data_IF_054145172122
#
_entry.id   IF_054145172122
#
_cell.length_a   1.000
_cell.length_b   1.000
_cell.length_c   1.000
_cell.angle_alpha   90.00
_cell.angle_beta   90.00
_cell.angle_gamma   90.00
#
_symmetry.space_group_name_H-M   'P 1'
#
loop_
_entity.id
_entity.type
_entity.pdbx_description
1 polymer ?
#
# COMPACT_ATOMS: atom_id res chain seq x y z
N UNK A 1 6.34 -29.95 10.53
CA UNK A 1 7.20 -28.40 9.66
C UNK A 1 7.44 -28.60 8.64
N UNK A 2 6.85 -28.86 6.95
CA UNK A 2 7.25 -29.06 5.70
C UNK A 2 7.87 -27.83 5.35
N UNK A 3 9.30 -28.35 4.58
CA UNK A 3 10.50 -26.87 4.92
C UNK A 3 11.22 -27.48 3.31
N UNK A 4 11.05 -26.73 2.44
CA UNK A 4 11.34 -26.55 0.94
C UNK A 4 12.49 -26.14 0.74
N UNK A 5 13.79 -26.10 0.24
CA UNK A 5 14.55 -24.79 -0.58
C UNK A 5 13.83 -25.02 -1.75
N UNK A 6 14.17 -23.93 -2.39
CA UNK A 6 13.62 -23.20 -3.52
C UNK A 6 14.77 -22.73 -4.74
N UNK A 7 15.18 -23.55 -4.81
CA UNK A 7 16.62 -23.67 -5.66
C UNK A 7 16.44 -22.74 -6.86
N UNK A 8 15.23 -21.96 -7.69
CA UNK A 8 14.98 -21.34 -9.23
C UNK A 8 14.42 -19.91 -8.64
N UNK A 9 14.55 -19.77 -7.24
CA UNK A 9 14.13 -18.41 -6.97
C UNK A 9 15.56 -17.55 -7.25
N UNK A 10 15.49 -16.06 -7.63
CA UNK A 10 16.97 -15.45 -7.58
C UNK A 10 16.18 -14.58 -6.66
N UNK A 11 16.70 -14.21 -5.15
CA UNK A 11 17.22 -13.55 -4.18
C UNK A 11 17.97 -12.55 -4.32
N UNK A 12 18.64 -12.70 -5.41
CA UNK A 12 19.63 -11.47 -5.40
C UNK A 12 20.71 -11.84 -4.04
N UNK A 13 20.91 -12.72 -3.49
CA UNK A 13 21.43 -13.32 -2.39
C UNK A 13 22.85 -14.79 -3.20
N UNK A 14 23.68 -14.84 -2.25
CA UNK A 14 24.35 -16.29 -2.32
C UNK A 14 23.77 -17.64 -1.84
N UNK A 15 22.84 -16.87 -0.92
CA UNK A 15 22.04 -18.13 -0.08
C UNK A 15 20.89 -18.55 -0.96
N UNK A 16 20.47 -20.06 -1.08
CA UNK A 16 19.53 -20.46 -1.38
C UNK A 16 18.01 -20.28 -0.25
N UNK A 17 16.75 -19.92 -0.94
CA UNK A 17 15.91 -19.35 -0.46
C UNK A 17 15.40 -20.68 0.47
N UNK A 18 15.19 -21.09 1.49
CA UNK A 18 14.15 -22.27 1.95
C UNK A 18 12.91 -21.28 2.77
N UNK A 19 11.98 -22.04 2.79
CA UNK A 19 10.82 -21.67 2.77
C UNK A 19 9.90 -23.05 3.88
N UNK A 20 9.31 -22.88 4.80
CA UNK A 20 8.42 -23.41 6.05
C UNK A 20 7.30 -22.76 5.80
N UNK A 21 6.52 -24.21 5.77
CA UNK A 21 5.22 -24.06 6.63
C UNK A 21 4.62 -24.24 7.99
N UNK A 22 4.34 -22.86 8.29
CA UNK A 22 3.96 -23.03 10.15
C UNK A 22 2.58 -22.75 10.25
N UNK A 23 1.90 -23.44 10.99
CA UNK A 23 0.57 -22.99 11.26
C UNK A 23 0.24 -22.50 12.48
N UNK A 24 0.36 -21.26 12.75
CA UNK A 24 -0.12 -20.69 14.27
C UNK A 24 -1.71 -20.69 14.33
N UNK A 25 -2.20 -20.93 15.49
CA UNK A 25 -3.52 -20.15 15.74
C UNK A 25 -3.40 -18.65 16.72
N UNK A 26 -3.59 -17.97 15.67
CA UNK A 26 -3.52 -16.80 16.34
C UNK A 26 -4.85 -16.37 17.01
N UNK A 27 -4.61 -15.61 18.48
CA UNK A 27 -5.95 -15.12 19.06
C UNK A 27 -6.84 -13.89 18.15
N UNK A 28 -7.61 -14.24 17.37
CA UNK A 28 -8.26 -13.43 16.17
C UNK A 28 -8.69 -12.19 16.80
N UNK A 29 -9.01 -11.94 18.40
CA UNK A 29 -9.64 -10.87 18.73
C UNK A 29 -8.23 -9.69 18.41
N UNK A 30 -6.94 -9.95 18.69
CA UNK A 30 -6.05 -9.28 18.98
C UNK A 30 -6.12 -8.52 17.12
N UNK A 31 -6.53 -9.04 15.79
CA UNK A 31 -6.34 -8.61 14.54
C UNK A 31 -8.13 -8.12 14.51
N UNK A 32 -8.90 -8.45 14.94
CA UNK A 32 -10.25 -7.86 15.16
C UNK A 32 -10.23 -6.42 15.24
N UNK A 33 -9.91 -5.36 15.79
CA UNK A 33 -9.61 -4.53 16.15
C UNK A 33 -8.80 -3.33 14.97
N UNK A 34 -8.10 -4.19 14.39
CA UNK A 34 -7.49 -3.28 13.14
C UNK A 34 -8.14 -3.21 11.91
N UNK A 35 -9.31 -4.14 11.50
CA UNK A 35 -10.31 -4.09 10.16
C UNK A 35 -10.73 -2.51 10.10
N UNK A 36 -11.11 -2.04 11.05
CA UNK A 36 -11.61 -0.47 11.09
C UNK A 36 -10.28 0.66 10.87
N UNK A 37 -8.88 0.41 11.13
CA UNK A 37 -8.21 1.00 11.77
C UNK A 37 -7.22 2.11 10.47
N UNK A 38 -8.10 1.41 9.23
CA UNK A 38 -7.92 1.98 7.32
C UNK A 38 -8.43 3.18 6.87
N UNK A 39 -10.08 3.49 7.34
CA UNK A 39 -10.20 4.68 6.62
C UNK A 39 -9.78 5.54 7.48
N UNK A 40 -9.49 6.77 6.30
CA UNK A 40 -9.03 7.96 6.68
C UNK A 40 -9.68 8.84 6.12
N UNK A 41 -10.56 9.41 6.36
CA UNK A 41 -11.50 10.58 5.76
C UNK A 41 -10.42 11.17 4.73
N UNK A 42 -10.69 11.51 3.59
CA UNK A 42 -9.72 12.46 2.47
C UNK A 42 -10.76 13.91 2.79
N UNK A 43 -9.73 14.58 3.54
CA UNK A 43 -10.48 16.06 4.02
C UNK A 43 -9.82 17.06 2.98
N UNK A 44 -9.23 16.79 2.01
CA UNK A 44 -9.13 17.25 0.65
C UNK A 44 -10.58 17.63 -0.05
N UNK A 45 -11.53 16.68 0.07
CA UNK A 45 -12.98 16.76 -0.38
C UNK A 45 -13.64 17.66 0.32
N UNK A 46 -13.28 18.41 1.68
CA UNK A 46 -14.18 19.47 2.34
C UNK A 46 -14.39 20.55 1.79
N UNK A 47 -13.16 20.51 0.71
CA UNK A 47 -12.92 21.91 -0.36
C UNK A 47 -14.16 22.28 -1.39
N UNK A 48 -14.96 20.66 -1.69
CA UNK A 48 -16.12 20.58 -2.76
C UNK A 48 -17.47 21.16 -2.05
N UNK A 49 -17.66 22.32 -2.53
CA UNK A 49 -19.18 22.87 -1.95
C UNK A 49 -20.29 21.95 -1.83
N UNK A 50 -20.25 20.72 -2.59
CA UNK A 50 -21.29 19.98 -2.76
C UNK A 50 -21.42 18.51 -0.85
N UNK A 51 -19.98 18.39 -0.74
CA UNK A 51 -19.77 17.32 0.11
C UNK A 51 -19.79 17.98 1.23
N UNK A 52 -19.33 19.41 1.58
CA UNK A 52 -19.11 20.54 2.73
C UNK A 52 -21.03 20.73 3.12
N UNK A 53 -21.56 21.09 2.31
CA UNK A 53 -23.17 20.90 2.65
C UNK A 53 -23.85 19.80 3.23
N UNK A 54 -23.58 18.51 2.46
CA UNK A 54 -23.96 17.00 2.69
C UNK A 54 -23.32 16.92 4.33
N UNK A 55 -22.02 17.36 4.54
CA UNK A 55 -21.48 16.80 5.72
C UNK A 55 -22.33 18.19 6.51
N UNK A 56 -22.08 19.10 6.89
CA UNK A 56 -22.86 20.06 7.51
C UNK A 56 -24.44 19.85 8.17
N UNK A 57 -25.15 19.37 7.04
CA UNK A 57 -26.54 18.92 7.24
C UNK A 57 -26.60 17.82 8.13
N UNK A 58 -26.03 16.29 7.52
CA UNK A 58 -25.88 15.41 8.72
C UNK A 58 -25.46 15.85 10.22
N UNK A 59 -24.47 17.12 10.27
CA UNK A 59 -23.69 16.82 11.22
C UNK A 59 -25.11 17.65 12.35
N UNK A 60 -25.46 18.63 12.03
CA UNK A 60 -26.54 19.39 12.56
C UNK A 60 -27.67 18.87 12.89
N UNK A 61 -28.37 17.80 12.02
CA UNK A 61 -29.06 16.47 12.02
C UNK A 61 -29.13 16.11 13.56
N UNK A 62 -27.83 15.46 13.66
CA UNK A 62 -27.13 14.26 15.05
C UNK A 62 -26.94 15.06 16.09
N UNK A 63 -26.76 16.32 16.03
CA UNK A 63 -26.12 17.40 16.90
C UNK A 63 -27.87 17.94 17.75
N UNK A 64 -28.76 18.34 16.88
CA UNK A 64 -30.13 18.71 17.11
C UNK A 64 -30.40 16.98 17.82
N UNK A 65 -30.50 15.89 17.53
CA UNK A 65 -30.71 14.88 18.16
C UNK A 65 -30.67 14.03 19.35
N UNK A 66 -29.65 15.25 19.63
CA UNK A 66 -28.76 14.04 21.12
C UNK A 66 -28.94 15.55 22.05
N UNK A 67 -29.36 16.53 21.76
CA UNK A 67 -29.42 18.12 22.78
C UNK A 67 -30.43 17.46 23.41
N UNK A 68 -31.37 16.71 22.44
CA UNK A 68 -32.97 16.48 23.66
C UNK A 68 -32.55 15.67 24.49
N UNK A 69 -31.68 14.92 24.58
CA UNK A 69 -31.40 12.85 25.10
C UNK A 69 -30.42 13.29 26.42
N UNK A 70 -30.64 14.49 27.34
CA UNK A 70 -29.82 14.26 28.36
C UNK A 70 -28.00 14.18 28.84
N UNK A 71 -27.62 15.21 29.63
CA UNK A 71 -26.91 15.07 30.76
C UNK A 71 -24.68 15.48 30.21
N UNK A 72 -24.87 16.36 30.83
CA UNK A 72 -23.27 17.06 30.37
C UNK A 72 -22.22 16.29 29.66
N UNK A 73 -21.59 15.04 31.12
CA UNK A 73 -20.76 14.34 30.21
C UNK A 73 -20.72 12.85 29.40
N UNK A 74 -22.33 12.44 29.50
CA UNK A 74 -22.96 11.96 28.17
C UNK A 74 -22.47 12.65 26.84
N UNK A 75 -22.65 14.26 26.45
CA UNK A 75 -22.82 15.13 25.48
C UNK A 75 -21.40 14.67 24.53
N UNK A 76 -19.92 15.31 25.42
CA UNK A 76 -18.83 14.76 24.30
C UNK A 76 -18.12 13.61 23.80
N UNK A 77 -18.90 13.11 24.28
CA UNK A 77 -18.92 11.03 23.61
C UNK A 77 -19.64 11.11 22.63
N UNK A 78 -21.09 11.54 22.90
CA UNK A 78 -21.92 11.47 21.97
C UNK A 78 -21.85 12.65 20.45
N UNK A 79 -21.35 13.48 20.78
CA UNK A 79 -20.77 14.82 19.70
C UNK A 79 -19.79 14.30 18.67
N UNK A 80 -18.61 13.18 19.69
CA UNK A 80 -17.51 12.56 18.85
C UNK A 80 -18.19 11.84 18.15
N UNK A 81 -18.86 10.87 18.55
CA UNK A 81 -19.45 9.96 17.72
C UNK A 81 -20.17 10.68 16.22
N UNK A 82 -21.53 11.29 16.65
CA UNK A 82 -22.12 11.96 15.71
C UNK A 82 -21.02 12.82 14.49
N UNK A 83 -19.81 13.53 15.15
CA UNK A 83 -18.72 14.13 13.96
C UNK A 83 -18.05 12.57 13.09
N UNK A 84 -17.96 11.94 14.00
CA UNK A 84 -16.87 10.75 13.09
C UNK A 84 -18.21 9.87 12.21
N UNK A 85 -19.41 9.95 12.83
CA UNK A 85 -20.65 9.47 12.02
C UNK A 85 -20.95 9.66 10.35
N UNK A 86 -20.66 11.32 11.07
CA UNK A 86 -21.34 12.12 9.52
C UNK A 86 -20.07 12.51 8.53
N UNK A 87 -18.85 12.42 9.70
CA UNK A 87 -17.90 12.34 8.60
C UNK A 87 -17.57 10.94 7.60
N UNK A 88 -17.80 9.79 8.35
CA UNK A 88 -17.89 8.53 7.63
C UNK A 88 -19.01 8.33 6.14
N UNK A 89 -20.01 8.86 6.78
CA UNK A 89 -21.12 9.01 5.86
C UNK A 89 -21.70 9.99 4.75
N UNK A 90 -20.39 11.16 4.46
CA UNK A 90 -20.24 12.29 4.19
C UNK A 90 -19.08 12.43 3.07
N UNK A 91 -18.32 11.75 3.77
CA UNK A 91 -16.87 12.71 2.99
C UNK A 91 -16.38 11.14 2.49
N UNK A 92 -15.87 10.94 1.55
CA UNK A 92 -15.51 9.47 0.70
C UNK A 92 -14.08 9.72 1.47
N UNK A 93 -13.41 8.01 1.64
CA UNK A 93 -12.05 7.68 2.29
C UNK A 93 -11.28 8.29 1.25
N UNK A 94 -9.95 8.29 2.18
CA UNK A 94 -8.19 8.45 1.60
C UNK A 94 -7.99 7.00 0.43
N UNK A 95 -8.09 7.16 -0.53
CA UNK A 95 -7.89 5.98 -1.40
C UNK A 95 -6.29 5.59 -0.59
N UNK A 96 -6.15 4.37 -0.96
CA UNK A 96 -4.61 3.59 -1.33
C UNK A 96 -3.83 4.35 -2.09
N UNK A 97 -2.53 5.18 -1.93
CA UNK A 97 -1.87 5.04 -3.12
C UNK A 97 -1.82 3.71 -3.63
N UNK A 98 -1.06 3.24 -4.66
CA UNK A 98 0.00 2.26 -5.54
C UNK A 98 0.92 2.26 -4.73
N UNK A 99 1.38 1.07 -4.10
CA UNK A 99 2.46 0.92 -3.34
C UNK A 99 3.80 0.67 -4.33
N UNK A 100 3.30 0.38 -5.32
CA UNK A 100 4.17 0.68 -6.11
C UNK A 100 4.08 0.73 -7.34
N UNK A 101 4.37 2.19 -7.23
CA UNK A 101 3.97 3.39 -8.65
C UNK A 101 4.84 3.07 -9.92
N UNK A 102 6.13 2.91 -9.17
CA UNK A 102 6.94 2.61 -10.14
C UNK A 102 7.50 0.73 -10.54
N UNK A 103 6.84 0.32 -10.78
CA UNK A 103 6.85 -1.40 -11.12
C UNK A 103 5.58 -0.89 -12.44
N UNK A 104 5.93 -0.54 -12.93
CA UNK A 104 5.52 -0.84 -14.23
C UNK A 104 5.84 -1.57 -15.24
N UNK A 105 5.23 -2.20 -16.26
CA UNK A 105 5.67 -2.84 -17.62
C UNK A 105 7.29 -3.49 -18.09
N UNK A 106 7.46 -2.07 -18.43
CA UNK A 106 9.00 -1.81 -18.48
C UNK A 106 9.81 -2.84 -17.58
N UNK A 107 9.29 -2.71 -16.62
CA UNK A 107 10.48 -3.06 -15.20
C UNK A 107 10.30 -4.38 -14.97
N UNK A 108 9.07 -5.18 -15.22
CA UNK A 108 8.60 -6.41 -15.16
C UNK A 108 9.39 -7.22 -16.31
N UNK A 109 8.93 -6.64 -17.72
CA UNK A 109 9.73 -7.23 -18.60
C UNK A 109 11.15 -7.26 -18.12
N UNK A 110 12.26 -6.21 -17.81
CA UNK A 110 13.51 -6.61 -17.58
C UNK A 110 13.74 -7.56 -16.61
N UNK A 111 12.76 -7.62 -15.57
CA UNK A 111 12.51 -8.38 -14.45
C UNK A 111 12.11 -10.12 -15.02
N UNK A 112 11.59 -10.11 -15.60
CA UNK A 112 11.73 -11.32 -16.45
C UNK A 112 12.76 -11.66 -16.90
N UNK A 113 13.55 -10.74 -18.12
CA UNK A 113 14.97 -11.48 -18.44
C UNK A 113 15.88 -11.74 -17.90
N UNK A 114 15.56 -10.82 -16.83
CA UNK A 114 17.13 -11.24 -15.87
C UNK A 114 16.95 -12.60 -15.04
N UNK A 115 15.34 -13.10 -14.86
CA UNK A 115 14.45 -14.17 -13.80
C UNK A 115 14.89 -15.62 -15.37
N UNK A 116 14.85 -15.43 -16.29
CA UNK A 116 14.99 -15.83 -17.46
C UNK A 116 16.84 -16.35 -17.75
N UNK A 117 17.44 -15.27 -17.54
CA UNK A 117 18.71 -15.19 -17.54
C UNK A 117 19.34 -16.37 -16.12
N UNK A 118 18.84 -15.81 -14.72
CA UNK A 118 19.44 -16.66 -14.09
C UNK A 118 18.96 -17.98 -13.93
N UNK A 119 17.71 -18.63 -14.14
CA UNK A 119 17.75 -20.15 -15.36
C UNK A 119 18.63 -20.79 -15.65
N UNK A 120 19.35 -19.51 -16.71
CA UNK A 120 20.24 -20.12 -17.03
C UNK A 120 21.82 -20.74 -16.69
N UNK A 121 21.80 -19.55 -16.00
CA UNK A 121 22.85 -19.63 -14.84
C UNK A 121 22.89 -20.60 -13.81
N UNK A 122 21.70 -21.45 -13.42
CA UNK A 122 21.48 -22.10 -12.61
C UNK A 122 21.85 -23.78 -13.12
N UNK A 123 21.85 -23.69 -14.89
CA UNK A 123 22.08 -25.38 -15.12
C UNK A 123 23.38 -25.78 -14.64
N UNK A 124 23.09 -27.29 -15.08
CA UNK A 124 24.20 -27.90 -14.71
C UNK A 124 25.85 -27.14 -15.64
N UNK A 125 25.37 -27.01 -16.56
CA UNK A 125 26.67 -26.96 -17.61
C UNK A 125 26.61 -25.49 -18.18
N UNK A 126 26.39 -24.20 -16.61
CA UNK A 126 26.34 -23.07 -17.62
C UNK A 126 27.67 -22.05 -17.87
N UNK A 127 28.23 -21.62 -19.24
CA UNK A 127 28.86 -21.11 -19.49
C UNK A 127 29.48 -19.72 -19.31
N UNK A 128 30.92 -19.40 -19.57
CA UNK A 128 30.77 -18.04 -19.40
C UNK A 128 29.76 -16.69 -19.78
N UNK A 129 29.71 -17.34 -20.99
CA UNK A 129 28.52 -16.30 -22.02
C UNK A 129 27.15 -15.93 -21.05
N UNK A 130 26.07 -17.08 -20.32
CA UNK A 130 25.65 -16.85 -19.23
C UNK A 130 25.34 -16.37 -18.31
N UNK A 131 26.72 -16.47 -17.61
CA UNK A 131 27.00 -15.53 -16.55
C UNK A 131 26.73 -14.33 -16.94
N UNK A 132 28.10 -13.80 -18.26
CA UNK A 132 27.69 -12.48 -18.16
C UNK A 132 26.57 -11.89 -18.51
N UNK A 133 25.88 -12.24 -19.49
CA UNK A 133 24.16 -12.03 -20.04
C UNK A 133 23.57 -11.73 -18.40
N UNK A 134 24.03 -12.61 -17.53
CA UNK A 134 22.83 -12.71 -16.55
C UNK A 134 23.65 -11.43 -15.38
N UNK A 135 24.77 -11.37 -15.66
CA UNK A 135 25.84 -9.81 -15.02
C UNK A 135 24.57 -8.44 -15.73
N UNK A 136 25.28 -8.27 -16.85
CA UNK A 136 24.81 -7.48 -17.67
C UNK A 136 23.04 -6.94 -17.44
N UNK A 137 22.18 -7.66 -17.78
CA UNK A 137 20.74 -7.77 -17.12
C UNK A 137 20.53 -7.67 -15.98
N UNK A 138 20.95 -8.18 -14.85
CA UNK A 138 21.04 -7.55 -13.11
C UNK A 138 21.50 -5.78 -13.18
N UNK A 139 22.55 -5.67 -13.78
CA UNK A 139 23.29 -4.71 -13.85
C UNK A 139 21.96 -3.21 -14.44
N UNK A 140 21.40 -3.64 -15.81
CA UNK A 140 20.35 -2.85 -16.51
C UNK A 140 19.06 -2.57 -16.05
N UNK A 141 18.61 -3.85 -14.82
CA UNK A 141 17.81 -4.03 -14.19
C UNK A 141 17.81 -3.13 -13.25
N UNK A 142 18.66 -3.17 -12.48
CA UNK A 142 19.31 -2.37 -11.09
C UNK A 142 19.27 -0.80 -11.81
N UNK A 143 19.82 -0.94 -12.69
CA UNK A 143 20.21 0.86 -13.14
C UNK A 143 18.27 1.80 -13.10
N UNK A 144 17.58 0.29 -14.07
CA UNK A 144 16.27 1.11 -13.89
C UNK A 144 15.24 1.44 -13.35
N UNK A 145 15.89 0.47 -12.42
CA UNK A 145 14.86 0.65 -10.95
C UNK A 145 15.09 1.96 -10.02
N UNK A 146 16.71 1.99 -9.96
CA UNK A 146 17.28 3.38 -9.45
C UNK A 146 16.54 4.73 -10.29
N UNK A 147 16.76 4.10 -11.49
CA UNK A 147 16.13 5.70 -12.26
C UNK A 147 14.51 5.51 -11.95
N UNK A 148 13.80 4.50 -12.01
CA UNK A 148 12.50 5.23 -11.88
C UNK A 148 11.77 5.73 -10.21
N UNK A 149 12.71 5.07 -9.56
CA UNK A 149 12.33 5.43 -7.77
C UNK A 149 12.82 6.75 -7.89
N UNK A 150 14.05 7.34 -8.63
CA UNK A 150 14.63 8.65 -8.69
C UNK A 150 13.14 9.64 -9.37
N UNK A 151 13.20 9.07 -10.20
CA UNK A 151 12.00 10.01 -10.84
C UNK A 151 10.71 9.84 -9.87
N UNK A 152 9.86 8.90 -9.65
CA UNK A 152 9.10 9.14 -8.86
C UNK A 152 9.42 9.88 -7.49
N UNK A 153 10.43 9.88 -6.99
CA UNK A 153 10.74 10.88 -5.85
C UNK A 153 10.60 12.25 -6.21
N UNK A 154 11.15 12.72 -7.23
CA UNK A 154 11.20 13.80 -7.84
C UNK A 154 9.92 14.31 -8.48
N UNK A 155 9.21 13.61 -8.80
CA UNK A 155 7.30 14.12 -8.92
C UNK A 155 6.97 14.63 -7.53
N UNK A 156 7.19 13.54 -6.68
CA UNK A 156 6.66 14.11 -5.50
C UNK A 156 7.32 15.31 -4.70
N UNK A 157 8.70 15.68 -4.77
CA UNK A 157 8.99 16.86 -4.52
C UNK A 157 8.36 17.56 -5.42
N UNK A 158 8.52 18.24 -6.76
CA UNK A 158 7.97 19.26 -7.22
C UNK A 158 6.45 19.28 -7.25
N UNK A 159 5.62 18.23 -7.36
CA UNK A 159 3.97 18.77 -6.85
C UNK A 159 3.60 17.81 -5.08
N UNK A 160 4.04 18.61 -4.40
CA UNK A 160 3.63 18.74 -2.79
C UNK A 160 1.88 18.32 -3.05
N UNK A 161 1.47 19.01 -3.50
CA UNK A 161 0.10 19.17 -4.03
C UNK A 161 -1.06 18.03 -4.54
N UNK A 162 -0.18 16.90 -5.17
CA UNK A 162 -0.51 15.37 -5.64
C UNK A 162 -0.77 14.76 -4.16
N UNK A 163 -0.03 14.83 -2.91
CA UNK A 163 -0.14 14.18 -1.52
C UNK A 163 -1.70 13.94 -1.44
N UNK A 164 -2.86 14.69 -1.81
CA UNK A 164 -3.93 14.72 -1.04
C UNK A 164 -4.99 13.99 -2.18
N UNK A 165 -4.46 13.73 -3.62
CA UNK A 165 -5.36 13.25 -4.46
C UNK A 165 -4.84 11.80 -5.14
N UNK A 166 -5.56 10.78 -4.58
CA UNK A 166 -5.58 9.49 -5.55
C UNK A 166 -5.99 9.34 -6.53
N UNK A 167 -5.76 8.93 -7.77
CA UNK A 167 -6.22 8.80 -9.16
C UNK A 167 -7.13 8.19 -9.22
#
# INVERSE_FOLDING_TARGET
MDVRSYRGANVDTDHILVRSKVRFRLCKNFFRKRENGNYKPDTSKLMEKNILKEYKLKLSAGIISELDSSGNDFIWKSVKEIILKSVNESVPGLERRARNEWYDEDFRKATEMKNKAYLQLLQKHCTRTHEEKYRELRKAEKKLLRRKKRNLFREFIKEPGKLQQPK
#
